data_IF_074613862467
#
_entry.id   IF_074613862467
#
_cell.length_a   1.000
_cell.length_b   1.000
_cell.length_c   1.000
_cell.angle_alpha   90.00
_cell.angle_beta   90.00
_cell.angle_gamma   90.00
#
_symmetry.space_group_name_H-M   'P 1'
#
loop_
_entity.id
_entity.type
_entity.pdbx_description
1 polymer ?
#
# COMPACT_ATOMS: atom_id res chain seq x y z
N UNK A 1 -23.23 20.89 -13.14
CA UNK A 1 -21.96 19.74 -13.38
C UNK A 1 -21.18 19.55 -12.30
N UNK A 2 -21.11 20.65 -11.32
CA UNK A 2 -20.43 20.24 -9.48
C UNK A 2 -21.08 19.06 -8.86
N UNK A 3 -22.50 19.26 -8.70
CA UNK A 3 -23.31 18.59 -7.67
C UNK A 3 -22.88 16.94 -8.01
N UNK A 4 -23.19 16.13 -9.21
CA UNK A 4 -22.94 15.21 -9.76
C UNK A 4 -21.64 14.94 -9.72
N UNK A 5 -20.30 15.02 -9.00
CA UNK A 5 -19.30 14.36 -8.55
C UNK A 5 -19.11 14.44 -7.21
N UNK A 6 -19.64 15.51 -6.21
CA UNK A 6 -19.61 15.53 -4.63
C UNK A 6 -21.07 14.39 -4.36
N UNK A 7 -21.86 14.20 -4.95
CA UNK A 7 -22.89 12.86 -4.27
C UNK A 7 -21.66 11.41 -3.99
N UNK A 8 -21.14 10.80 -5.23
CA UNK A 8 -20.56 9.85 -5.12
C UNK A 8 -19.23 10.10 -3.94
N UNK A 9 -18.45 11.32 -3.72
CA UNK A 9 -17.25 10.87 -3.12
C UNK A 9 -18.12 11.38 -1.47
N UNK A 10 -19.18 12.11 -1.23
CA UNK A 10 -19.45 12.59 0.26
C UNK A 10 -20.34 10.71 0.60
N UNK A 11 -21.06 9.92 -0.35
CA UNK A 11 -21.03 8.30 -0.51
C UNK A 11 -19.74 7.98 0.18
N UNK A 12 -18.97 7.97 -0.52
CA UNK A 12 -17.57 7.09 -0.15
C UNK A 12 -17.06 7.26 0.55
N UNK A 13 -16.39 8.48 1.43
CA UNK A 13 -16.51 9.53 2.46
C UNK A 13 -17.16 8.89 3.52
N UNK A 14 -18.70 9.24 3.81
CA UNK A 14 -19.55 8.41 5.09
C UNK A 14 -19.32 7.11 4.86
N UNK A 15 -19.58 6.13 3.83
CA UNK A 15 -19.64 4.57 3.75
C UNK A 15 -18.00 3.89 4.27
N UNK A 16 -16.85 5.12 4.11
CA UNK A 16 -15.69 4.43 4.56
C UNK A 16 -15.12 5.25 5.83
N UNK A 17 -15.81 5.90 6.20
CA UNK A 17 -15.76 6.61 7.93
C UNK A 17 -16.26 5.32 8.66
N UNK A 18 -17.66 4.91 8.30
CA UNK A 18 -18.68 4.24 9.01
C UNK A 18 -18.21 2.91 9.06
N UNK A 19 -17.44 1.98 8.21
CA UNK A 19 -16.28 1.47 8.26
C UNK A 19 -15.20 1.36 9.34
N UNK A 20 -14.42 2.48 8.82
CA UNK A 20 -13.48 2.37 9.67
C UNK A 20 -14.14 2.59 11.17
N UNK A 21 -15.35 3.28 11.26
CA UNK A 21 -15.35 3.65 12.72
C UNK A 21 -15.86 2.33 13.45
N UNK A 22 -16.95 0.89 12.44
CA UNK A 22 -16.84 -0.21 12.59
C UNK A 22 -15.84 -0.86 13.24
N UNK A 23 -14.95 -0.93 13.14
CA UNK A 23 -13.46 -1.63 13.65
C UNK A 23 -12.58 -0.70 14.66
N UNK A 24 -13.21 0.30 14.84
CA UNK A 24 -12.20 1.47 15.92
C UNK A 24 -13.27 1.10 17.32
N UNK A 25 -14.46 0.45 17.28
CA UNK A 25 -15.72 0.62 18.82
C UNK A 25 -15.50 -0.65 19.30
N UNK A 26 -14.97 -2.02 18.69
CA UNK A 26 -15.08 -3.94 19.25
C UNK A 26 -14.14 -4.24 19.56
N UNK A 27 -12.91 -4.04 19.00
CA UNK A 27 -11.60 -4.68 19.32
C UNK A 27 -10.18 -3.48 18.91
N UNK A 28 -9.10 -3.55 19.71
CA UNK A 28 -7.77 -3.43 18.61
C UNK A 28 -7.58 -3.98 17.50
N UNK A 29 -8.59 -3.58 16.41
CA UNK A 29 -8.48 -4.04 15.15
C UNK A 29 -7.62 -3.00 14.18
N UNK A 30 -5.69 -3.57 14.24
CA UNK A 30 -5.38 -2.93 13.41
C UNK A 30 -6.18 -2.37 12.07
N UNK A 31 -6.29 -1.54 11.61
CA UNK A 31 -6.58 -1.17 10.21
C UNK A 31 -5.36 -0.89 9.13
N UNK A 32 -4.57 -1.87 8.54
CA UNK A 32 -3.62 -1.67 7.84
C UNK A 32 -3.79 -0.80 6.57
N UNK A 33 -3.59 0.22 6.21
CA UNK A 33 -3.44 0.40 4.56
C UNK A 33 -2.20 0.33 4.12
N UNK A 34 -2.47 -0.47 2.85
CA UNK A 34 -1.12 -0.40 1.90
C UNK A 34 -1.54 0.10 0.98
N UNK A 35 -0.22 1.14 0.62
CA UNK A 35 -0.77 1.58 -1.17
C UNK A 35 0.07 1.20 -1.91
N UNK A 36 -0.15 0.50 -2.87
CA UNK A 36 0.28 0.02 -4.09
C UNK A 36 0.46 1.05 -5.75
N UNK A 37 1.31 1.57 -6.27
CA UNK A 37 1.45 2.01 -7.62
C UNK A 37 0.87 1.45 -8.50
N UNK A 38 0.39 1.55 -9.57
CA UNK A 38 0.03 0.53 -10.35
C UNK A 38 1.52 0.42 -11.15
N UNK A 39 1.76 -1.10 -11.74
CA UNK A 39 2.92 -1.29 -11.97
C UNK A 39 3.80 -0.94 -13.25
N UNK A 40 3.09 0.02 -13.66
CA UNK A 40 3.81 0.31 -14.87
C UNK A 40 5.11 0.97 -15.24
N UNK A 41 5.71 0.92 -14.15
CA UNK A 41 7.33 0.64 -14.42
C UNK A 41 7.91 0.46 -14.41
N UNK A 42 7.88 -0.76 -13.95
CA UNK A 42 9.19 -2.19 -14.14
C UNK A 42 8.36 -3.09 -14.38
N UNK A 43 8.15 -3.77 -15.49
CA UNK A 43 7.44 -5.13 -16.06
C UNK A 43 8.18 -6.01 -16.06
N UNK A 44 8.37 -7.04 -14.82
CA UNK A 44 8.52 -8.59 -14.79
C UNK A 44 7.45 -8.75 -14.35
N UNK A 45 6.25 -9.31 -15.66
CA UNK A 45 4.85 -9.35 -15.22
C UNK A 45 4.26 -11.12 -16.07
N UNK A 46 3.64 -12.10 -15.17
CA UNK A 46 3.27 -12.91 -16.14
C UNK A 46 2.46 -12.74 -17.81
N UNK A 47 2.41 -13.44 -18.41
CA UNK A 47 1.67 -13.16 -19.55
C UNK A 47 0.02 -12.64 -19.24
N UNK A 48 -0.45 -12.92 -18.77
CA UNK A 48 -1.96 -12.31 -18.12
C UNK A 48 -1.92 -11.04 -18.03
N UNK A 49 -1.06 -10.61 -17.32
CA UNK A 49 -0.79 -9.66 -16.33
C UNK A 49 -0.38 -8.66 -17.95
N UNK A 50 0.17 -9.09 -18.53
CA UNK A 50 0.36 -8.21 -19.74
C UNK A 50 -0.82 -7.48 -20.85
N UNK A 51 -1.81 -8.95 -20.57
CA UNK A 51 -2.94 -7.72 -22.02
C UNK A 51 -3.73 -6.94 -21.02
N UNK A 52 -3.74 -6.91 -19.34
CA UNK A 52 -4.50 -6.06 -18.59
C UNK A 52 -3.78 -4.59 -18.65
N UNK A 53 -2.70 -4.55 -18.82
CA UNK A 53 -1.73 -3.75 -18.67
C UNK A 53 -1.47 -2.37 -20.13
N UNK A 54 -1.93 -3.36 -21.58
CA UNK A 54 -2.07 -2.34 -22.52
C UNK A 54 -3.22 -1.92 -22.62
N UNK A 55 -4.39 -2.87 -22.76
CA UNK A 55 -6.20 -1.67 -22.38
C UNK A 55 -6.23 -0.58 -21.46
N UNK A 56 -5.25 -0.50 -20.34
CA UNK A 56 -5.09 0.89 -19.45
C UNK A 56 -4.49 1.90 -19.60
N UNK A 57 -3.76 1.95 -21.00
CA UNK A 57 -2.75 2.92 -21.42
C UNK A 57 -3.27 4.03 -22.56
N UNK A 58 -3.24 5.23 -22.22
CA UNK A 58 -3.02 6.36 -23.05
C UNK A 58 -2.38 7.30 -22.75
N UNK A 59 -1.42 7.54 -22.04
CA UNK A 59 0.11 8.20 -22.13
C UNK A 59 1.26 7.45 -22.60
N UNK A 60 2.41 8.80 -23.27
CA UNK A 60 3.61 8.22 -24.12
C UNK A 60 4.91 7.85 -23.31
N UNK A 61 4.66 7.12 -22.21
CA UNK A 61 5.72 6.95 -20.92
C UNK A 61 5.72 5.47 -21.54
N UNK A 62 6.93 5.05 -22.08
CA UNK A 62 7.15 3.66 -22.45
C UNK A 62 7.75 3.06 -21.18
N UNK A 63 7.36 2.09 -20.83
CA UNK A 63 7.65 0.84 -19.83
C UNK A 63 8.69 0.95 -19.33
N UNK A 64 9.30 0.29 -18.20
CA UNK A 64 10.64 -0.11 -18.58
C UNK A 64 10.55 -1.45 -18.48
N UNK A 65 11.55 -1.84 -19.80
CA UNK A 65 11.39 -3.64 -19.80
C UNK A 65 12.54 -4.47 -20.03
N UNK A 66 12.86 -5.58 -19.54
CA UNK A 66 13.98 -6.42 -20.36
C UNK A 66 14.81 -5.92 -18.98
N UNK A 67 16.10 -5.92 -19.70
CA UNK A 67 17.12 -5.76 -18.65
C UNK A 67 17.40 -4.00 -17.68
N UNK A 68 16.47 -3.17 -18.43
CA UNK A 68 16.46 -1.72 -17.98
C UNK A 68 15.69 -2.22 -16.46
N UNK A 69 14.71 -2.97 -16.57
CA UNK A 69 13.39 -2.93 -15.55
C UNK A 69 14.50 -4.01 -14.41
N UNK A 70 15.09 -4.58 -14.68
CA UNK A 70 15.86 -5.80 -13.92
C UNK A 70 16.94 -4.18 -12.97
N UNK A 71 17.66 -3.64 -13.64
CA UNK A 71 18.93 -2.64 -12.82
C UNK A 71 17.85 -1.75 -12.29
N UNK A 72 16.91 -1.18 -12.52
CA UNK A 72 15.73 -0.75 -11.70
C UNK A 72 15.59 -1.29 -10.54
N UNK A 73 15.08 -2.32 -10.90
CA UNK A 73 14.46 -3.19 -9.76
C UNK A 73 15.42 -3.45 -8.51
N UNK A 74 16.40 -3.90 -8.63
CA UNK A 74 17.63 -3.69 -8.06
C UNK A 74 18.12 -2.66 -7.64
N UNK A 75 17.85 -1.55 -7.88
CA UNK A 75 17.91 0.16 -7.54
C UNK A 75 16.71 0.37 -6.06
N UNK A 76 15.87 -0.58 -6.11
CA UNK A 76 14.49 -0.38 -5.19
C UNK A 76 14.08 0.56 -5.65
N UNK A 77 13.52 1.12 -7.28
CA UNK A 77 12.83 1.97 -7.82
C UNK A 77 11.24 1.74 -8.22
N UNK A 78 11.37 0.11 -8.20
CA UNK A 78 10.13 -0.33 -8.37
C UNK A 78 9.79 -0.40 -7.26
N UNK A 79 8.02 -0.03 -7.25
CA UNK A 79 7.13 -0.92 -6.30
C UNK A 79 7.21 -2.12 -5.70
N UNK A 80 6.66 -2.62 -4.53
CA UNK A 80 6.65 -3.73 -4.56
C UNK A 80 5.06 -4.25 -4.46
N UNK A 81 4.98 -5.76 -5.33
CA UNK A 81 3.71 -6.69 -5.80
C UNK A 81 2.86 -6.90 -4.08
N UNK A 82 1.64 -7.30 -4.30
CA UNK A 82 0.81 -7.53 -3.55
C UNK A 82 1.58 -9.38 -3.08
N UNK A 83 2.10 -10.01 -3.69
CA UNK A 83 3.07 -10.68 -3.51
C UNK A 83 4.21 -10.86 -2.94
N UNK A 84 4.80 -9.80 -3.13
CA UNK A 84 5.89 -9.31 -2.69
C UNK A 84 6.03 -8.78 -1.47
N UNK A 85 4.98 -7.90 -1.07
CA UNK A 85 4.29 -7.07 0.03
C UNK A 85 4.36 -8.29 1.19
N UNK A 86 3.32 -9.67 0.92
CA UNK A 86 2.87 -10.67 2.13
C UNK A 86 4.06 -11.10 2.59
N UNK A 87 4.94 -11.58 2.45
CA UNK A 87 6.06 -12.45 3.40
C UNK A 87 6.91 -10.84 3.97
N UNK A 88 6.83 -10.36 3.54
CA UNK A 88 7.72 -9.14 4.09
C UNK A 88 6.57 -8.36 5.46
N UNK A 89 4.91 -8.59 5.82
CA UNK A 89 4.10 -8.37 6.28
C UNK A 89 4.12 -9.70 7.50
N UNK A 90 4.33 -10.65 6.99
CA UNK A 90 4.70 -12.21 7.78
C UNK A 90 6.06 -11.89 8.59
N UNK A 91 6.92 -10.82 7.91
CA UNK A 91 8.51 -10.90 9.04
C UNK A 91 7.78 -9.55 9.76
N UNK A 92 6.95 -8.71 9.58
CA UNK A 92 6.66 -8.12 10.83
C UNK A 92 6.00 -9.06 11.65
N UNK A 93 5.70 -10.08 11.85
CA UNK A 93 4.48 -10.84 12.63
C UNK A 93 3.42 -9.96 12.46
N UNK A 94 2.53 -9.25 11.79
CA UNK A 94 1.14 -8.78 10.91
C UNK A 94 0.38 -10.10 10.85
N UNK A 95 -0.64 -10.14 11.79
CA UNK A 95 -1.50 -11.44 12.30
C UNK A 95 -2.18 -11.53 10.88
N UNK A 96 -2.76 -12.76 9.88
CA UNK A 96 -3.31 -13.16 8.72
C UNK A 96 -4.99 -12.75 8.77
N UNK A 97 -5.24 -12.43 10.50
CA UNK A 97 -6.28 -11.80 10.57
C UNK A 97 -6.76 -10.43 10.63
N UNK A 98 -6.08 -9.62 10.65
CA UNK A 98 -5.84 -8.13 10.21
C UNK A 98 -6.50 -7.81 9.16
N UNK A 99 -7.30 -6.56 9.67
CA UNK A 99 -8.17 -6.20 8.22
C UNK A 99 -7.18 -4.70 7.48
N UNK A 100 -7.39 -5.27 6.65
CA UNK A 100 -6.80 -4.45 5.45
C UNK A 100 -7.13 -3.79 4.58
N UNK A 101 -6.98 -2.47 4.32
CA UNK A 101 -7.89 -2.12 3.15
C UNK A 101 -6.95 -1.36 1.96
N UNK A 102 -6.96 -2.06 1.38
CA UNK A 102 -6.36 -1.85 -0.11
C UNK A 102 -6.10 -0.75 -0.90
N UNK A 103 -4.84 0.03 -0.98
CA UNK A 103 -4.78 1.84 -1.94
C UNK A 103 -4.28 1.00 -2.83
N UNK A 104 -5.13 0.68 -4.16
CA UNK A 104 -4.68 0.53 -5.25
C UNK A 104 -5.27 0.73 -6.65
N UNK A 105 -5.06 1.57 -7.47
CA UNK A 105 -5.29 1.89 -8.77
C UNK A 105 -6.37 1.02 -9.45
N UNK A 106 -6.96 1.24 -10.13
CA UNK A 106 -8.07 0.22 -11.33
C UNK A 106 -6.44 -0.69 -11.79
N UNK A 107 -6.78 -1.88 -12.04
CA UNK A 107 -5.30 -2.64 -12.54
C UNK A 107 -4.39 -3.36 -11.47
N UNK A 108 -4.63 -3.34 -10.16
CA UNK A 108 -4.04 -3.68 -9.52
C UNK A 108 -3.82 -5.65 -9.60
N UNK A 109 -2.44 -5.99 -10.16
CA UNK A 109 -2.40 -7.58 -10.47
C UNK A 109 -1.75 -8.22 -8.76
N UNK A 110 -1.82 -9.46 -8.99
CA UNK A 110 -1.01 -10.26 -8.20
C UNK A 110 -2.27 -10.36 -6.59
N UNK A 111 -3.24 -9.86 -6.49
CA UNK A 111 -3.88 -9.77 -5.25
C UNK A 111 -3.95 -10.44 -4.72
N UNK A 112 -4.09 -11.72 -5.06
CA UNK A 112 -3.68 -13.20 -5.11
C UNK A 112 -2.74 -13.44 -4.15
N UNK A 113 -2.01 -13.11 -4.37
CA UNK A 113 -0.56 -13.12 -3.26
C UNK A 113 -0.43 -12.40 -2.03
N UNK A 114 -1.32 -11.80 -2.03
CA UNK A 114 -1.73 -10.89 -0.41
C UNK A 114 -2.97 -11.83 -0.13
N UNK A 115 -3.98 -11.68 -0.35
CA UNK A 115 -5.52 -12.10 -0.04
C UNK A 115 -5.21 -13.76 0.19
N UNK A 116 -4.29 -15.05 -0.24
CA UNK A 116 -3.94 -16.27 -0.08
C UNK A 116 -3.46 -16.39 1.55
N UNK A 117 -3.03 -15.34 1.94
CA UNK A 117 -2.40 -14.73 3.22
C UNK A 117 -3.57 -14.27 4.70
N UNK A 118 -3.52 -13.20 3.86
CA UNK A 118 -4.52 -12.22 4.75
C UNK A 118 -5.90 -12.43 4.42
N UNK A 119 -6.89 -12.74 4.91
CA UNK A 119 -8.12 -13.07 4.48
C UNK A 119 -9.25 -11.99 4.67
N UNK A 120 -9.00 -10.99 5.37
CA UNK A 120 -9.93 -9.79 5.65
C UNK A 120 -9.38 -8.43 5.00
N UNK A 121 -8.88 -8.51 3.51
CA UNK A 121 -8.69 -7.62 2.49
C UNK A 121 -9.75 -6.70 2.03
N UNK A 122 -9.90 -5.50 2.22
CA UNK A 122 -10.99 -4.62 1.64
C UNK A 122 -10.43 -3.65 0.53
N UNK A 123 -11.23 -3.87 -0.57
CA UNK A 123 -11.13 -2.69 -2.02
C UNK A 123 -11.37 -1.42 -1.98
N UNK A 124 -11.55 -0.22 -2.28
CA UNK A 124 -12.44 0.41 -2.94
C UNK A 124 -14.02 0.04 -3.31
N UNK A 125 -13.45 -1.15 -4.40
CA UNK A 125 -14.49 -1.37 -5.30
C UNK A 125 -15.48 -2.42 -4.46
N UNK A 126 -15.19 -2.69 -3.07
CA UNK A 126 -15.92 -3.34 -2.11
C UNK A 126 -16.54 -2.41 -1.63
N UNK A 127 -16.09 -1.49 -1.04
CA UNK A 127 -16.92 -0.23 -0.22
C UNK A 127 -18.20 -0.04 -1.01
N UNK A 128 -18.89 0.28 -2.41
CA UNK A 128 -19.17 1.55 -3.30
C UNK A 128 -20.33 0.46 -3.78
N UNK A 129 -21.05 1.16 -4.28
CA UNK A 129 -22.09 0.48 -5.22
C UNK A 129 -20.96 0.51 -6.86
N UNK A 130 -21.56 -0.50 -7.61
CA UNK A 130 -20.72 -0.67 -9.11
C UNK A 130 -21.23 0.38 -9.77
N UNK A 131 -22.69 1.18 -9.55
CA UNK A 131 -22.49 2.64 -10.18
C UNK A 131 -21.97 3.58 -9.76
N UNK A 132 -21.50 3.56 -8.28
CA UNK A 132 -20.92 4.99 -7.77
C UNK A 132 -19.25 5.00 -8.63
N UNK A 133 -18.78 3.48 -8.04
CA UNK A 133 -17.94 3.17 -8.37
C UNK A 133 -17.08 3.34 -9.76
N UNK A 134 -17.63 3.60 -11.02
CA UNK A 134 -17.70 3.43 -12.30
C UNK A 134 -18.30 4.82 -12.96
N UNK A 135 -18.89 5.30 -11.69
CA UNK A 135 -18.93 7.37 -11.91
C UNK A 135 -17.70 7.86 -11.56
N UNK A 136 -17.07 7.33 -10.66
CA UNK A 136 -16.04 8.09 -10.18
C UNK A 136 -14.69 7.49 -10.81
N UNK A 137 -14.13 9.18 -11.07
CA UNK A 137 -13.21 9.53 -12.06
C UNK A 137 -11.67 9.15 -10.86
N UNK A 138 -10.24 9.00 -11.51
CA UNK A 138 -9.14 8.16 -11.10
C UNK A 138 -8.67 9.06 -9.87
N UNK A 139 -9.11 10.53 -9.71
CA UNK A 139 -8.88 10.99 -8.73
C UNK A 139 -9.52 11.22 -7.46
N UNK A 140 -10.92 11.09 -7.94
CA UNK A 140 -11.95 10.82 -6.76
C UNK A 140 -11.52 9.34 -5.72
N UNK A 141 -11.23 8.55 -7.00
CA UNK A 141 -10.88 7.42 -6.07
C UNK A 141 -9.34 7.41 -5.10
N UNK A 142 -8.64 8.29 -5.64
CA UNK A 142 -7.41 8.47 -4.94
C UNK A 142 -7.61 9.38 -4.10
N UNK A 143 -8.62 10.49 -3.68
CA UNK A 143 -8.69 11.17 -2.66
C UNK A 143 -9.55 10.32 -1.70
N UNK A 144 -10.36 9.23 -1.96
CA UNK A 144 -11.01 8.07 -1.06
C UNK A 144 -9.24 7.20 -0.21
N UNK A 145 -8.64 6.81 -1.38
CA UNK A 145 -7.43 6.05 -0.63
C UNK A 145 -6.51 7.31 0.11
N UNK A 146 -6.61 8.27 -0.27
CA UNK A 146 -5.37 9.35 0.49
C UNK A 146 -6.54 8.91 1.91
N UNK A 147 -7.67 9.57 2.01
CA UNK A 147 -8.93 9.69 3.55
C UNK A 147 -8.70 8.72 4.12
N UNK A 148 -8.64 7.15 4.05
CA UNK A 148 -8.37 6.38 4.82
C UNK A 148 -6.67 5.93 5.14
N UNK A 149 -5.86 6.59 4.42
CA UNK A 149 -4.77 6.55 4.79
C UNK A 149 -4.05 7.25 6.03
N UNK A 150 -4.91 8.61 5.84
CA UNK A 150 -4.75 9.56 6.65
C UNK A 150 -5.37 9.43 8.34
N UNK A 151 -6.76 8.37 8.31
CA UNK A 151 -7.37 7.91 9.41
C UNK A 151 -7.31 6.59 9.90
N UNK A 152 -6.78 5.53 9.19
CA UNK A 152 -6.15 4.52 9.71
C UNK A 152 -5.46 4.35 10.82
N UNK A 153 -5.72 3.58 11.82
CA UNK A 153 -4.40 3.10 12.80
C UNK A 153 -3.08 2.73 12.73
N UNK A 154 -2.85 1.87 11.40
CA UNK A 154 -1.94 1.62 10.84
C UNK A 154 -1.55 2.17 9.21
N UNK A 155 -0.53 2.42 8.75
CA UNK A 155 -0.32 3.25 7.29
C UNK A 155 1.49 2.07 6.79
N UNK A 156 1.09 1.33 5.92
CA UNK A 156 2.18 0.88 5.43
C UNK A 156 2.25 1.08 3.82
N UNK A 157 3.35 1.75 3.02
CA UNK A 157 3.66 1.70 1.93
C UNK A 157 4.42 0.93 1.05
N UNK A 158 4.09 0.37 0.18
CA UNK A 158 4.87 -0.60 -0.83
C UNK A 158 6.17 0.58 -1.62
N UNK A 159 5.88 2.01 -1.57
CA UNK A 159 6.16 2.82 -2.44
C UNK A 159 6.79 4.16 -1.60
N UNK A 160 7.60 4.60 -1.78
CA UNK A 160 7.64 6.05 -1.57
C UNK A 160 7.92 7.40 -2.61
N UNK A 161 6.42 7.74 -2.87
CA UNK A 161 6.54 8.82 -3.98
C UNK A 161 5.58 9.67 -2.92
N UNK A 162 5.09 11.16 -4.14
CA UNK A 162 4.28 12.01 -3.66
C UNK A 162 3.33 12.27 -2.73
N UNK A 163 2.29 11.22 -3.06
CA UNK A 163 1.39 10.61 -2.52
C UNK A 163 1.67 10.36 -0.73
N UNK A 164 2.39 8.71 -0.58
CA UNK A 164 3.26 8.65 0.09
C UNK A 164 3.58 9.50 1.44
N UNK A 165 4.34 10.40 0.52
CA UNK A 165 5.27 11.79 1.89
C UNK A 165 3.77 12.48 2.57
N UNK A 166 2.55 12.95 1.34
CA UNK A 166 1.65 14.13 1.58
C UNK A 166 0.85 12.63 3.04
N UNK A 167 0.43 11.31 3.00
CA UNK A 167 -0.17 10.24 3.48
C UNK A 167 0.74 10.97 5.41
N UNK A 168 2.22 10.52 4.84
CA UNK A 168 3.11 10.67 6.40
C UNK A 168 3.07 11.84 7.39
N UNK A 169 3.26 13.31 6.51
CA UNK A 169 3.00 14.47 6.97
C UNK A 169 1.78 14.62 7.75
N UNK A 170 0.56 14.37 7.44
CA UNK A 170 -0.93 14.42 7.34
C UNK A 170 -1.07 13.52 9.03
N UNK A 171 -0.77 12.12 8.84
CA UNK A 171 -0.79 11.10 9.77
C UNK A 171 0.77 12.41 11.20
N UNK A 172 1.63 12.25 10.70
CA UNK A 172 2.20 12.95 11.67
C UNK A 172 1.51 14.66 12.66
N UNK A 173 1.10 15.23 11.95
CA UNK A 173 0.53 15.96 12.42
C UNK A 173 -1.04 16.02 13.12
N UNK A 174 -1.29 14.50 12.64
CA UNK A 174 -2.38 14.12 13.06
C UNK A 174 -1.98 13.06 15.01
N UNK A 175 -0.58 13.22 15.30
CA UNK A 175 0.00 11.98 16.26
C UNK A 175 -0.42 10.63 15.77
N UNK A 176 -0.42 10.16 14.67
CA UNK A 176 -1.08 8.66 14.22
C UNK A 176 0.44 8.40 13.67
N UNK A 177 1.58 7.99 14.57
CA UNK A 177 2.96 7.50 14.63
C UNK A 177 2.51 6.07 13.66
N UNK A 178 1.92 5.48 13.74
CA UNK A 178 1.95 4.36 12.58
C UNK A 178 2.12 4.01 11.58
N UNK A 179 3.13 4.44 10.97
CA UNK A 179 3.64 5.25 9.99
C UNK A 179 5.04 4.22 8.91
N UNK A 180 4.57 3.24 8.42
CA UNK A 180 5.77 2.59 7.84
C UNK A 180 6.05 2.67 6.45
N UNK A 181 7.62 2.52 5.88
CA UNK A 181 7.74 2.57 3.93
C UNK A 181 8.43 0.86 4.04
N UNK A 182 7.88 0.10 3.18
CA UNK A 182 8.36 -0.75 3.43
C UNK A 182 9.82 -1.21 2.28
N UNK A 183 10.93 -1.55 2.54
CA UNK A 183 12.19 -1.48 2.19
C UNK A 183 12.33 -2.43 1.07
N UNK A 184 11.74 -2.09 -0.74
CA UNK A 184 11.81 -2.64 -1.76
C UNK A 184 13.78 -2.68 -2.17
N UNK A 185 14.42 -2.25 -1.67
CA UNK A 185 15.26 -2.05 -1.95
C UNK A 185 15.94 -3.96 -1.28
N UNK A 186 15.76 -4.11 0.06
CA UNK A 186 15.97 -4.77 1.16
C UNK A 186 15.47 -5.90 0.16
N UNK A 187 14.05 -6.28 0.23
CA UNK A 187 13.73 -7.15 -0.57
C UNK A 187 14.00 -7.70 -1.81
N UNK A 188 14.18 -6.90 -2.89
CA UNK A 188 15.10 -7.07 -4.25
C UNK A 188 16.18 -7.71 -3.79
N UNK A 189 17.54 -7.46 -3.14
CA UNK A 189 18.62 -7.59 -2.70
C UNK A 189 18.57 -9.24 -1.93
N UNK A 190 17.89 -9.37 -0.97
CA UNK A 190 17.56 -10.61 -0.18
C UNK A 190 17.29 -11.37 -1.53
N UNK A 191 16.33 -11.35 -2.10
CA UNK A 191 15.81 -12.51 -3.24
C UNK A 191 16.70 -12.64 -4.23
N UNK A 192 17.46 -11.63 -4.74
CA UNK A 192 18.51 -11.38 -5.86
C UNK A 192 19.55 -12.95 -5.14
N UNK A 193 20.20 -12.53 -3.68
CA UNK A 193 20.76 -13.64 -3.68
C UNK A 193 19.88 -14.83 -3.30
N UNK A 194 19.45 -14.96 -3.81
CA UNK A 194 18.38 -16.45 -3.62
C UNK A 194 17.95 -17.01 -2.03
N UNK A 195 17.43 -15.92 -1.12
CA UNK A 195 16.84 -16.00 0.14
C UNK A 195 15.53 -16.34 -0.12
N UNK A 196 14.89 -17.79 0.70
CA UNK A 196 13.50 -17.85 0.71
C UNK A 196 13.38 -18.73 2.03
N UNK A 197 11.48 -18.63 1.98
CA UNK A 197 11.29 -19.24 2.96
C UNK A 197 11.24 -18.58 4.45
N UNK A 198 12.02 -19.16 5.75
CA UNK A 198 12.41 -18.60 6.93
C UNK A 198 13.67 -17.72 6.98
N UNK A 199 14.83 -17.99 6.33
CA UNK A 199 15.93 -17.30 5.73
C UNK A 199 15.36 -16.16 4.98
N UNK A 200 14.39 -15.77 4.24
CA UNK A 200 13.91 -15.17 3.41
C UNK A 200 13.37 -13.57 4.64
N UNK A 201 12.18 -14.44 5.55
CA UNK A 201 11.56 -14.03 6.78
C UNK A 201 12.44 -12.79 7.72
N UNK A 202 13.49 -14.50 8.24
CA UNK A 202 14.50 -13.53 9.54
C UNK A 202 15.06 -12.08 8.88
N UNK A 203 15.69 -12.53 7.84
CA UNK A 203 16.57 -11.43 7.12
C UNK A 203 15.70 -9.67 6.70
N UNK A 204 14.24 -10.45 6.30
CA UNK A 204 13.27 -9.05 6.07
C UNK A 204 13.41 -8.11 7.60
N UNK A 205 12.84 -9.20 8.51
CA UNK A 205 12.45 -8.39 10.10
C UNK A 205 13.79 -7.97 10.30
N UNK A 206 15.14 -8.11 10.52
CA UNK A 206 15.95 -7.44 10.42
C UNK A 206 16.32 -6.40 9.68
N UNK A 207 15.62 -6.60 8.51
CA UNK A 207 15.50 -5.30 7.38
C UNK A 207 14.65 -3.87 8.04
N UNK A 208 13.60 -4.42 8.47
CA UNK A 208 12.37 -3.36 8.49
C UNK A 208 12.26 -3.01 10.40
N UNK A 209 12.94 -4.20 11.29
CA UNK A 209 12.54 -4.00 13.01
C UNK A 209 12.91 -2.51 13.25
N UNK A 210 13.78 -1.74 12.84
CA UNK A 210 13.91 -0.46 13.48
C UNK A 210 12.99 0.65 13.05
N UNK A 211 12.47 0.21 11.82
CA UNK A 211 11.61 1.49 11.44
C UNK A 211 9.85 0.86 11.43
N UNK A 212 9.91 -0.30 12.07
CA UNK A 212 8.48 -0.75 12.77
C UNK A 212 8.46 -0.03 14.03
N UNK A 213 9.45 -0.60 14.94
CA UNK A 213 9.19 -0.43 16.64
C UNK A 213 9.39 1.63 16.64
N UNK A 214 9.91 2.00 14.80
CA UNK A 214 9.94 3.86 15.65
C UNK A 214 8.76 4.08 14.97
N UNK A 215 8.20 3.21 14.45
CA UNK A 215 7.19 4.18 13.68
C UNK A 215 7.33 5.02 12.44
N UNK A 216 8.64 5.17 11.93
CA UNK A 216 9.09 6.41 11.29
C UNK A 216 9.45 5.42 9.69
N UNK A 217 8.44 5.62 8.81
CA UNK A 217 9.06 5.79 7.75
C UNK A 217 8.73 7.45 6.92
N UNK A 218 10.16 7.46 6.45
CA UNK A 218 11.31 8.53 6.57
C UNK A 218 10.22 9.80 5.70
N UNK A 219 9.95 11.46 6.38
CA UNK A 219 10.34 12.60 6.14
C UNK A 219 10.60 13.78 7.51
N UNK A 220 11.96 13.66 7.69
CA UNK A 220 12.23 15.35 9.00
C UNK A 220 12.90 14.03 10.06
N UNK A 221 13.81 14.79 10.90
CA UNK A 221 14.71 14.70 11.77
C UNK A 221 13.78 15.05 13.06
N UNK A 222 15.08 13.98 13.94
CA UNK A 222 14.55 14.24 15.31
C UNK A 222 13.95 13.00 16.00
N UNK A 223 14.76 12.42 16.40
CA UNK A 223 14.59 10.92 17.04
C UNK A 223 13.38 10.27 18.03
N UNK A 224 12.90 8.74 18.26
CA UNK A 224 11.91 8.35 19.04
C UNK A 224 12.39 8.42 20.60
N UNK A 225 13.15 9.29 21.01
CA UNK A 225 13.66 9.20 22.15
C UNK A 225 13.26 10.32 23.22
N UNK A 226 12.66 9.44 24.39
CA UNK A 226 12.00 9.96 25.53
C UNK A 226 10.71 10.00 25.80
N UNK A 227 10.13 9.30 26.51
CA UNK A 227 9.25 9.68 27.64
C UNK A 227 10.16 8.56 28.86
N UNK A 228 11.00 9.52 29.75
CA UNK A 228 10.99 8.95 31.37
C UNK A 228 9.30 8.73 31.67
N UNK A 229 9.49 7.28 32.88
CA UNK A 229 8.48 7.35 33.56
C UNK A 229 7.91 8.24 34.36
#
# INVERSE_FOLDING_TARGET
MIVVYVKPLFVAIFTLSSFLLSFSSFLPIHFLKIWFLPIHSCKFLSPASMEATEAARGDDRKPWTGELARVWRKRGKCPLTPNETAPILQALSIPTNTHIYLAAGDGLMEIEGLTSVYTNVVTKAALLSNEDFTIMHGNTKAAMDYYASINSDSYMASYFGNMEKRVAAMRASKGLYNTLFLSRKAFVELTFQGLKGEELIHTLWEAHKEDFQRGRGSALPDCFCEFKL
#
